data_IF_936726704990
#
_entry.id   IF_936726704990
#
_cell.length_a   1.000
_cell.length_b   1.000
_cell.length_c   1.000
_cell.angle_alpha   90.00
_cell.angle_beta   90.00
_cell.angle_gamma   90.00
#
_symmetry.space_group_name_H-M   'P 1'
#
loop_
_entity.id
_entity.type
_entity.pdbx_description
1 polymer ?
#
# COMPACT_ATOMS: atom_id res chain seq x y z
N UNK A 1 -2.25 -1.87 -19.74
CA UNK A 1 -0.98 -1.95 -19.48
C UNK A 1 0.18 -0.69 -20.21
N UNK A 2 -0.13 -1.00 -21.54
CA UNK A 2 0.94 -0.13 -22.15
C UNK A 2 0.58 1.37 -21.90
N UNK A 3 -0.45 1.44 -22.19
CA UNK A 3 -0.21 3.41 -21.69
C UNK A 3 0.00 3.88 -20.52
N UNK A 4 -0.08 2.63 -19.70
CA UNK A 4 0.73 3.11 -18.32
C UNK A 4 2.16 3.23 -18.57
N UNK A 5 2.69 2.40 -18.93
CA UNK A 5 4.01 2.39 -19.07
C UNK A 5 4.77 3.24 -19.69
N UNK A 6 4.05 3.91 -20.76
CA UNK A 6 4.29 5.08 -21.61
C UNK A 6 4.00 6.37 -20.66
N UNK A 7 3.30 6.65 -19.66
CA UNK A 7 3.52 7.80 -18.71
C UNK A 7 4.52 7.51 -17.62
N UNK A 8 5.29 6.75 -17.12
CA UNK A 8 5.97 6.48 -16.65
C UNK A 8 7.25 6.86 -16.87
N UNK A 9 7.69 8.01 -16.89
CA UNK A 9 8.48 8.53 -18.18
C UNK A 9 9.60 9.12 -16.58
N UNK A 10 10.76 9.89 -17.03
CA UNK A 10 11.65 10.47 -15.64
C UNK A 10 10.82 11.62 -15.08
N UNK A 11 9.92 12.25 -15.54
CA UNK A 11 8.97 14.01 -15.08
C UNK A 11 8.66 12.82 -14.07
N UNK A 12 7.62 11.95 -14.54
CA UNK A 12 7.06 11.18 -13.56
C UNK A 12 7.50 10.51 -12.30
N UNK A 13 8.55 9.94 -12.72
CA UNK A 13 9.24 9.34 -11.96
C UNK A 13 9.98 10.50 -10.55
N UNK A 14 10.55 11.49 -11.27
CA UNK A 14 11.50 12.40 -10.62
C UNK A 14 10.52 13.21 -9.75
N UNK A 15 9.22 13.28 -9.85
CA UNK A 15 8.00 13.91 -8.95
C UNK A 15 7.89 12.78 -7.66
N UNK A 16 8.24 11.71 -7.75
CA UNK A 16 7.83 10.72 -6.66
C UNK A 16 6.79 10.41 -6.27
N UNK A 17 5.50 10.84 -6.98
CA UNK A 17 4.12 10.80 -6.77
C UNK A 17 3.56 9.46 -6.80
N UNK A 18 4.41 8.23 -7.22
CA UNK A 18 4.14 6.96 -7.50
C UNK A 18 4.79 6.12 -6.45
N UNK A 19 5.15 6.41 -5.15
CA UNK A 19 5.81 6.26 -4.22
C UNK A 19 5.22 6.89 -2.47
N UNK A 20 5.03 6.33 -1.92
CA UNK A 20 4.87 6.67 -0.37
C UNK A 20 5.76 6.08 0.79
N UNK A 21 6.39 7.24 1.79
CA UNK A 21 7.10 6.50 2.52
C UNK A 21 6.21 5.71 4.00
N UNK A 22 6.26 5.26 4.94
CA UNK A 22 5.86 4.82 6.13
C UNK A 22 5.40 5.59 6.63
N UNK A 23 5.65 6.60 6.93
CA UNK A 23 5.47 7.86 7.95
C UNK A 23 4.83 8.55 7.44
N UNK A 24 4.68 9.09 5.94
CA UNK A 24 3.71 9.40 5.55
C UNK A 24 2.63 8.87 5.31
N UNK A 25 2.35 7.20 5.03
CA UNK A 25 1.10 6.67 4.45
C UNK A 25 0.51 6.75 6.00
N UNK A 26 1.38 6.62 7.25
CA UNK A 26 0.34 6.73 8.38
C UNK A 26 0.15 7.94 8.98
N UNK A 27 -0.07 9.09 8.01
CA UNK A 27 -0.60 10.73 8.08
C UNK A 27 -2.12 10.54 7.26
N UNK A 28 -1.56 9.69 6.05
CA UNK A 28 -2.71 9.82 5.00
C UNK A 28 -3.89 9.37 5.84
N UNK A 29 -5.08 10.45 5.94
CA UNK A 29 -6.30 9.74 6.71
C UNK A 29 -7.20 9.31 5.49
N UNK A 30 -8.29 8.26 5.22
CA UNK A 30 -9.15 7.39 4.32
C UNK A 30 -7.85 6.65 3.32
N UNK A 31 -6.91 6.09 3.68
CA UNK A 31 -6.19 4.92 2.35
C UNK A 31 -6.08 3.78 2.64
N UNK A 32 -6.75 2.72 1.78
CA UNK A 32 -6.67 1.60 1.97
C UNK A 32 -5.03 1.34 2.08
N UNK A 33 -4.14 0.66 2.99
CA UNK A 33 -3.20 -0.69 2.93
C UNK A 33 -3.57 -1.47 2.20
N UNK A 34 -2.81 -1.70 1.50
CA UNK A 34 -2.81 -2.84 0.39
C UNK A 34 -1.99 -4.38 0.90
N UNK A 35 -2.03 -5.37 1.26
CA UNK A 35 -0.53 -6.22 1.63
C UNK A 35 -1.12 -7.32 0.38
N UNK A 36 -0.18 -7.22 -0.60
CA UNK A 36 0.26 -8.36 -1.41
C UNK A 36 1.05 -9.64 -1.65
N UNK A 37 1.39 -9.27 -0.52
CA UNK A 37 2.01 -10.64 0.24
C UNK A 37 1.48 -11.77 0.03
N UNK A 38 2.19 -13.31 -0.17
CA UNK A 38 1.73 -14.23 0.50
C UNK A 38 1.07 -14.63 1.27
N UNK A 39 -0.01 -15.36 1.72
CA UNK A 39 -1.03 -15.54 3.13
C UNK A 39 -0.44 -16.14 4.24
N UNK A 40 0.81 -16.95 3.67
CA UNK A 40 1.81 -17.59 4.71
C UNK A 40 2.87 -15.92 5.14
N UNK A 41 3.14 -14.92 4.26
CA UNK A 41 3.76 -14.18 5.04
C UNK A 41 2.89 -13.33 5.72
N UNK A 42 1.77 -12.90 5.70
CA UNK A 42 0.64 -12.54 6.86
C UNK A 42 0.30 -13.18 7.67
N UNK A 43 0.74 -14.37 7.59
CA UNK A 43 0.21 -15.05 9.08
C UNK A 43 1.50 -15.52 9.69
N UNK A 44 2.65 -14.95 9.23
CA UNK A 44 3.46 -15.18 9.90
C UNK A 44 4.07 -13.43 10.23
N UNK A 45 3.58 -12.42 9.92
CA UNK A 45 3.15 -11.35 10.19
C UNK A 45 2.29 -10.99 9.46
N UNK A 46 1.24 -9.67 10.40
CA UNK A 46 0.16 -9.02 9.84
C UNK A 46 0.38 -7.64 10.52
N UNK A 47 0.36 -6.85 9.34
CA UNK A 47 0.43 -5.19 9.39
C UNK A 47 -1.48 -4.77 10.13
N UNK A 48 -2.16 -3.78 10.70
CA UNK A 48 -3.58 -3.69 10.58
C UNK A 48 -3.31 -2.20 11.14
N UNK A 49 -3.80 -1.28 10.73
CA UNK A 49 -3.71 0.25 10.85
C UNK A 49 -4.75 0.96 11.23
N UNK A 50 -6.36 -0.11 11.58
CA UNK A 50 -7.74 0.16 11.49
C UNK A 50 -7.63 1.22 12.95
N UNK A 51 -6.46 1.18 14.00
CA UNK A 51 -6.27 2.43 14.91
C UNK A 51 -5.98 3.98 14.33
N UNK A 52 -5.36 3.67 13.11
CA UNK A 52 -4.68 5.19 12.77
C UNK A 52 -5.74 5.69 11.52
N UNK A 53 -7.12 5.04 11.85
CA UNK A 53 -8.00 5.03 10.79
C UNK A 53 -7.68 4.57 9.17
N UNK A 54 -6.70 3.67 9.30
CA UNK A 54 -6.54 3.64 7.93
C UNK A 54 -7.00 1.92 7.79
N UNK A 55 -7.58 1.42 7.02
CA UNK A 55 -8.31 0.31 6.15
C UNK A 55 -7.37 -0.47 5.83
N UNK A 56 -7.22 -1.58 6.33
CA UNK A 56 -6.55 -2.79 5.79
C UNK A 56 -6.90 -3.75 5.17
N UNK A 57 -6.27 -4.44 3.90
CA UNK A 57 -6.85 -5.85 3.00
C UNK A 57 -5.56 -6.05 2.32
N UNK A 58 -5.97 -7.46 2.75
CA UNK A 58 -5.13 -8.68 2.06
C UNK A 58 -5.11 -9.24 1.07
N UNK A 59 -4.50 -8.88 -0.28
CA UNK A 59 -5.09 -9.96 -1.46
C UNK A 59 -3.75 -10.16 -2.12
N UNK A 60 -3.31 -11.39 -1.98
CA UNK A 60 -1.95 -11.87 -2.81
C UNK A 60 -1.89 -11.75 -3.97
N UNK A 61 -1.03 -11.30 -4.47
CA UNK A 61 -0.81 -10.74 -6.07
C UNK A 61 -1.07 -11.25 -7.31
N UNK A 62 -1.08 -12.50 -7.39
CA UNK A 62 -1.50 -13.48 -7.57
C UNK A 62 -3.54 -13.96 -7.96
N UNK A 63 -3.67 -13.59 -6.48
CA UNK A 63 -5.45 -13.38 -6.49
C UNK A 63 -5.88 -12.10 -7.34
N UNK A 64 -4.53 -10.89 -7.24
CA UNK A 64 -5.55 -9.12 -7.62
C UNK A 64 -5.99 -9.27 -8.67
N UNK A 65 -5.89 -10.15 -9.71
CA UNK A 65 -6.71 -9.43 -10.44
C UNK A 65 -7.79 -10.31 -10.56
N UNK A 66 -8.66 -11.31 -10.16
CA UNK A 66 -9.84 -11.88 -9.75
C UNK A 66 -10.71 -10.83 -8.85
N UNK A 67 -9.75 -10.48 -7.57
CA UNK A 67 -10.59 -9.45 -6.59
C UNK A 67 -10.01 -7.82 -6.72
N UNK A 68 -9.87 -7.61 -7.64
CA UNK A 68 -9.50 -6.63 -8.11
C UNK A 68 -11.30 -5.22 -7.89
N UNK A 69 -12.53 -6.15 -8.10
CA UNK A 69 -13.56 -5.78 -7.72
C UNK A 69 -13.80 -5.29 -5.93
N UNK A 70 -13.03 -5.73 -5.24
CA UNK A 70 -13.00 -5.66 -3.73
C UNK A 70 -12.29 -4.24 -3.53
N UNK A 71 -11.40 -3.56 -4.16
CA UNK A 71 -10.62 -2.25 -4.46
C UNK A 71 -11.32 -1.22 -4.27
N UNK A 72 -11.23 -0.22 -3.32
CA UNK A 72 -12.29 1.10 -3.55
C UNK A 72 -11.54 1.82 -4.53
N UNK A 73 -12.50 2.79 -5.49
CA UNK A 73 -11.96 3.29 -6.62
C UNK A 73 -11.87 4.83 -5.75
N UNK A 74 -12.89 5.24 -4.74
CA UNK A 74 -12.86 6.53 -4.52
C UNK A 74 -11.96 7.14 -3.54
N UNK A 75 -10.31 6.39 -2.90
CA UNK A 75 -9.82 6.74 -1.77
C UNK A 75 -8.17 5.86 -2.55
N UNK A 76 -7.06 6.52 -2.12
CA UNK A 76 -5.99 6.56 -2.35
C UNK A 76 -5.48 4.79 -1.93
N UNK A 77 -5.00 3.94 -2.70
CA UNK A 77 -4.42 2.30 -2.69
C UNK A 77 -2.49 2.52 -2.24
N UNK A 78 -2.44 2.47 -0.90
CA UNK A 78 -0.84 2.13 -0.81
C UNK A 78 -0.86 0.86 -0.47
N UNK A 79 0.04 0.07 -1.58
CA UNK A 79 0.59 -1.14 -1.61
C UNK A 79 1.86 -1.46 -1.36
N UNK A 80 1.37 -2.50 -0.17
CA UNK A 80 2.80 -3.07 0.41
C UNK A 80 3.18 -4.55 -0.01
N UNK A 81 4.57 -4.68 -0.19
CA UNK A 81 4.90 -6.14 0.00
C UNK A 81 6.60 -5.94 0.75
N UNK A 82 7.10 -6.56 1.40
CA UNK A 82 8.21 -6.66 2.18
C UNK A 82 9.82 -6.25 1.22
N UNK A 83 9.31 -6.92 -0.18
CA UNK A 83 10.89 -6.61 -0.99
C UNK A 83 10.95 -5.74 -2.36
N UNK A 84 9.22 -5.05 -2.26
CA UNK A 84 9.28 -3.90 -3.00
C UNK A 84 8.57 -4.38 -4.52
N UNK A 85 9.49 -5.81 -4.66
CA UNK A 85 8.80 -6.37 -5.95
C UNK A 85 6.96 -6.71 -6.42
N UNK A 86 6.62 -7.36 -5.76
CA UNK A 86 5.27 -7.41 -5.87
C UNK A 86 4.49 -5.81 -5.70
N UNK A 87 4.77 -5.15 -4.85
CA UNK A 87 4.29 -3.92 -4.79
C UNK A 87 4.50 -3.30 -6.17
N UNK A 88 5.19 -2.97 -6.51
CA UNK A 88 5.52 -2.91 -7.94
C UNK A 88 4.81 -3.43 -9.35
N UNK A 89 5.00 -4.71 -9.11
CA UNK A 89 3.27 -5.11 -9.46
C UNK A 89 1.82 -4.78 -9.78
N UNK A 90 1.91 -4.90 -8.25
CA UNK A 90 0.36 -4.05 -8.54
C UNK A 90 0.17 -2.72 -8.00
N UNK A 91 0.98 -1.78 -8.08
CA UNK A 91 1.14 -0.66 -8.75
C UNK A 91 0.88 -0.60 -10.39
N UNK A 92 1.83 -0.86 -10.90
CA UNK A 92 1.56 -1.29 -12.62
C UNK A 92 0.01 -1.54 -13.08
N UNK A 93 -0.43 -2.69 -12.53
CA UNK A 93 -1.63 -3.09 -12.53
C UNK A 93 -2.84 -2.17 -12.23
N UNK A 94 -2.68 -1.93 -11.18
CA UNK A 94 -4.02 -1.31 -10.12
C UNK A 94 -3.59 0.49 -11.07
N UNK A 95 -2.54 0.86 -11.20
CA UNK A 95 -2.58 2.15 -11.74
C UNK A 95 -3.26 1.85 -13.60
N UNK A 96 -2.78 0.94 -14.16
CA UNK A 96 -3.40 0.26 -15.49
C UNK A 96 -4.76 0.57 -15.40
N UNK A 97 -5.47 0.14 -14.55
CA UNK A 97 -6.95 0.30 -14.45
C UNK A 97 -7.59 1.56 -14.00
N UNK A 98 -6.97 2.69 -13.29
CA UNK A 98 -7.23 3.83 -13.17
C UNK A 98 -7.44 4.17 -11.94
N UNK A 99 -6.82 3.32 -10.61
CA UNK A 99 -6.83 3.55 -9.59
C UNK A 99 -5.68 4.20 -8.99
N UNK A 100 -6.07 4.96 -7.77
CA UNK A 100 -5.26 6.45 -7.46
C UNK A 100 -4.36 5.45 -6.26
N UNK A 101 -3.21 4.72 -6.79
CA UNK A 101 -2.30 3.53 -6.19
C UNK A 101 -1.13 4.12 -5.74
N UNK A 102 -0.44 4.17 -4.81
CA UNK A 102 0.97 4.47 -4.55
C UNK A 102 1.80 3.04 -4.18
N UNK A 103 2.92 2.83 -4.25
CA UNK A 103 3.65 1.75 -3.91
C UNK A 103 4.53 2.70 -2.27
N UNK A 104 3.72 1.59 -1.20
CA UNK A 104 4.63 2.17 0.07
C UNK A 104 5.88 1.48 0.14
N UNK A 105 6.96 2.50 0.14
CA UNK A 105 8.06 2.04 0.24
C UNK A 105 8.57 1.54 1.62
N UNK A 106 8.60 0.38 2.35
CA UNK A 106 8.73 0.73 3.33
C UNK A 106 9.18 -0.92 3.69
N UNK A 107 9.89 -1.63 4.54
CA UNK A 107 10.13 -3.21 4.71
C UNK A 107 9.20 -3.50 6.19
N UNK A 108 9.15 -4.66 6.41
CA UNK A 108 8.24 -5.03 7.91
C UNK A 108 8.97 -4.53 9.04
N UNK A 109 10.12 -4.29 8.94
CA UNK A 109 11.06 -3.22 10.08
C UNK A 109 10.26 -2.40 10.35
N UNK A 110 10.09 -1.59 9.36
CA UNK A 110 9.55 -0.22 9.42
C UNK A 110 8.24 0.28 9.62
N UNK A 111 7.17 -1.18 9.26
CA UNK A 111 5.87 -1.24 9.61
C UNK A 111 6.11 -1.18 10.69
N UNK A 112 6.83 -1.98 11.74
CA UNK A 112 6.98 -2.64 12.92
C UNK A 112 7.24 -1.06 13.66
N UNK A 113 7.96 -0.47 13.23
CA UNK A 113 8.61 0.98 13.82
C UNK A 113 7.44 1.68 14.42
N UNK A 114 6.37 1.76 12.89
CA UNK A 114 5.43 2.73 13.18
C UNK A 114 4.03 1.93 14.20
N UNK A 115 4.25 1.11 14.68
CA UNK A 115 3.37 -0.07 15.67
C UNK A 115 3.70 0.10 17.49
N UNK A 116 4.55 1.12 16.83
CA UNK A 116 5.09 1.33 18.88
C UNK A 116 4.28 1.62 19.89
N UNK A 117 4.29 1.24 21.03
CA UNK A 117 3.14 1.85 21.90
C UNK A 117 3.18 3.39 22.35
N UNK A 118 3.58 3.80 22.27
CA UNK A 118 3.82 5.45 22.07
C UNK A 118 3.05 6.25 20.94
N UNK A 119 3.15 5.20 19.85
CA UNK A 119 1.79 5.70 18.45
C UNK A 119 0.83 5.51 18.54
N UNK A 120 0.68 3.91 19.12
CA UNK A 120 -0.82 3.57 19.53
C UNK A 120 -1.21 3.69 20.26
N UNK A 121 -0.85 4.22 21.71
CA UNK A 121 -1.48 5.38 22.49
C UNK A 121 -2.27 6.70 21.64
N UNK A 122 -1.30 7.15 21.27
CA UNK A 122 -1.54 8.73 20.62
C UNK A 122 -2.37 8.29 19.71
N UNK A 123 -2.92 7.30 18.69
CA UNK A 123 -3.97 7.10 17.58
C UNK A 123 -5.12 6.74 18.54
N UNK A 124 -4.92 6.10 19.58
CA UNK A 124 -6.38 5.73 20.43
C UNK A 124 -7.02 6.84 21.58
N UNK A 125 -6.20 8.01 21.59
CA UNK A 125 -7.35 8.99 22.01
C UNK A 125 -8.04 9.71 21.50
N UNK A 126 -9.10 8.72 20.44
CA UNK A 126 -10.16 9.76 20.05
C UNK A 126 -11.44 9.20 20.37
#
# INVERSE_FOLDING_TARGET
MEKALKSMSLEFLGNGKHKISAEKFLETKNTLFLDVRDQKEVETIAFNFRIFGIETLSIPIDELPDRVNELPKDKPIACFCSSGTRSAWAYIYLFSKGFNVKWLEASNEDLAKLLKPGRIFKAGKH
#
